data_IF_228430814534
#
_entry.id   IF_228430814534
#
_cell.length_a   1.000
_cell.length_b   1.000
_cell.length_c   1.000
_cell.angle_alpha   90.00
_cell.angle_beta   90.00
_cell.angle_gamma   90.00
#
_symmetry.space_group_name_H-M   'P 1'
#
loop_
_entity.id
_entity.type
_entity.pdbx_description
1 polymer ?
#
# COMPACT_ATOMS: atom_id res chain seq x y z
N UNK A 1 35.63 11.79 -10.30
CA UNK A 1 34.30 12.60 -10.04
C UNK A 1 33.25 12.35 -9.36
N UNK A 2 32.94 12.43 -7.96
CA UNK A 2 31.67 12.14 -7.23
C UNK A 2 30.85 11.87 -8.22
N UNK A 3 29.73 10.93 -9.07
CA UNK A 3 28.96 11.38 -9.80
C UNK A 3 27.58 11.88 -9.19
N UNK A 4 26.99 13.08 -9.88
CA UNK A 4 25.41 13.16 -9.20
C UNK A 4 24.64 12.13 -8.52
N UNK A 5 24.42 12.23 -7.26
CA UNK A 5 23.33 11.16 -6.35
C UNK A 5 22.00 10.92 -7.73
N UNK A 6 22.16 10.17 -7.85
CA UNK A 6 20.44 10.25 -8.84
C UNK A 6 19.16 10.27 -7.91
N UNK A 7 18.42 10.80 -8.12
CA UNK A 7 17.12 11.20 -7.31
C UNK A 7 15.88 9.69 -7.54
N UNK A 8 15.24 9.47 -6.65
CA UNK A 8 14.90 8.12 -6.73
C UNK A 8 13.11 8.40 -6.00
N UNK A 9 12.13 8.61 -7.13
CA UNK A 9 10.75 8.44 -7.37
C UNK A 9 10.27 7.53 -7.62
N UNK A 10 9.26 7.32 -6.23
CA UNK A 10 8.29 5.83 -6.39
C UNK A 10 7.11 6.05 -6.11
N UNK A 11 6.12 5.80 -7.71
CA UNK A 11 5.07 6.34 -7.87
C UNK A 11 4.37 4.58 -7.62
N UNK A 12 3.34 4.51 -6.63
CA UNK A 12 2.34 3.68 -6.09
C UNK A 12 1.00 4.37 -7.03
N UNK A 13 -0.16 3.37 -7.63
CA UNK A 13 -1.44 3.53 -8.07
C UNK A 13 -2.24 2.53 -6.99
N UNK A 14 -3.29 3.04 -6.15
CA UNK A 14 -4.30 2.13 -6.02
C UNK A 14 -5.07 1.87 -6.59
N UNK A 15 -5.43 0.13 -6.11
CA UNK A 15 -6.29 -0.63 -6.84
C UNK A 15 -6.10 -0.72 -8.63
N UNK A 16 -5.04 -0.45 -9.19
CA UNK A 16 -4.48 -0.75 -10.37
C UNK A 16 -4.53 -1.96 -10.55
N UNK A 17 -5.24 -2.45 -11.59
CA UNK A 17 -5.09 -4.29 -12.00
C UNK A 17 -4.12 -4.40 -13.04
N UNK A 18 -3.45 -5.66 -13.39
CA UNK A 18 -3.30 -5.72 -14.18
C UNK A 18 -3.16 -5.36 -15.55
N UNK A 19 -4.29 -5.57 -16.02
CA UNK A 19 -4.73 -5.47 -17.54
C UNK A 19 -5.36 -3.98 -17.47
N UNK A 20 -5.17 -2.89 -16.69
CA UNK A 20 -5.69 -1.76 -17.27
C UNK A 20 -4.63 -1.03 -17.55
N UNK A 21 -3.28 -1.05 -18.11
CA UNK A 21 -2.38 -0.49 -19.21
C UNK A 21 -2.00 -1.02 -20.09
N UNK A 22 -2.26 -0.32 -21.37
CA UNK A 22 -1.95 -0.82 -22.57
C UNK A 22 -0.68 -1.65 -22.86
N UNK A 23 0.56 -1.78 -22.07
CA UNK A 23 1.72 -1.84 -22.17
C UNK A 23 1.47 -3.43 -21.37
N UNK A 24 0.25 -3.70 -20.38
CA UNK A 24 0.10 -5.08 -20.30
C UNK A 24 -1.03 -5.94 -20.96
N UNK A 25 -1.62 -4.87 -22.30
CA UNK A 25 -2.63 -5.66 -22.90
C UNK A 25 -4.15 -5.43 -22.88
N UNK A 26 -4.03 -4.30 -21.97
CA UNK A 26 -5.22 -3.37 -21.69
C UNK A 26 -5.47 -2.55 -22.96
N UNK A 27 -7.22 -2.22 -22.76
CA UNK A 27 -7.24 -0.94 -24.44
C UNK A 27 -6.13 -0.08 -24.91
N UNK A 28 -6.33 -0.23 -26.03
CA UNK A 28 -5.36 0.49 -26.70
C UNK A 28 -5.76 2.13 -26.30
N UNK A 29 -4.15 2.53 -25.73
CA UNK A 29 -4.56 3.91 -25.62
C UNK A 29 -4.99 4.51 -24.27
N UNK A 30 -5.00 3.50 -23.84
CA UNK A 30 -5.75 3.84 -21.96
C UNK A 30 -4.58 4.61 -21.55
N UNK A 31 -3.02 4.73 -21.66
CA UNK A 31 -1.77 4.93 -21.06
C UNK A 31 -0.71 4.95 -21.43
N UNK A 32 -0.59 5.92 -22.28
CA UNK A 32 0.08 6.63 -23.56
C UNK A 32 1.50 6.70 -22.86
N UNK A 33 1.78 7.34 -21.35
CA UNK A 33 2.59 8.18 -20.63
C UNK A 33 3.57 6.88 -19.81
N UNK A 34 2.37 5.92 -19.25
CA UNK A 34 3.08 4.99 -18.49
C UNK A 34 3.62 3.65 -19.61
N UNK A 35 2.63 3.43 -20.65
CA UNK A 35 3.58 2.43 -21.73
C UNK A 35 4.70 3.14 -22.47
N UNK A 36 4.83 4.20 -22.45
CA UNK A 36 6.28 5.10 -23.34
C UNK A 36 7.72 4.72 -21.56
N UNK A 37 7.16 5.01 -20.69
CA UNK A 37 7.42 4.44 -19.43
C UNK A 37 8.39 3.48 -19.76
N UNK A 38 7.37 2.58 -19.74
CA UNK A 38 7.46 0.76 -19.82
C UNK A 38 8.61 0.18 -20.63
N UNK A 39 8.47 1.04 -22.39
CA UNK A 39 9.24 1.00 -23.74
C UNK A 39 10.69 1.46 -23.41
N UNK A 40 10.72 2.53 -22.42
CA UNK A 40 12.06 2.95 -22.93
C UNK A 40 12.78 2.32 -21.43
N UNK A 41 12.10 1.53 -20.31
CA UNK A 41 12.80 0.82 -19.45
C UNK A 41 12.47 -0.50 -18.93
N UNK A 42 12.73 -1.06 -17.83
CA UNK A 42 12.43 -2.47 -17.63
C UNK A 42 10.89 -2.36 -17.11
N UNK A 43 10.35 -3.15 -17.66
CA UNK A 43 8.80 -3.76 -17.13
C UNK A 43 8.70 -5.31 -16.78
N UNK A 44 8.13 -5.12 -15.67
CA UNK A 44 8.19 -6.62 -15.29
C UNK A 44 6.50 -6.96 -15.03
N UNK A 45 6.57 -8.43 -15.77
CA UNK A 45 5.80 -9.41 -16.44
C UNK A 45 5.18 -10.33 -15.22
N UNK A 46 5.54 -10.50 -14.38
CA UNK A 46 5.34 -11.33 -12.72
C UNK A 46 5.91 -10.43 -11.60
N UNK A 47 5.22 -9.15 -11.12
CA UNK A 47 4.96 -8.65 -10.34
C UNK A 47 3.76 -8.44 -9.03
N UNK A 48 4.26 -9.06 -8.55
CA UNK A 48 3.34 -9.35 -7.03
C UNK A 48 2.74 -8.44 -6.24
N UNK A 49 2.00 -7.81 -5.81
CA UNK A 49 1.57 -7.35 -4.44
C UNK A 49 1.86 -8.44 -3.12
N UNK A 50 2.50 -8.25 -2.21
CA UNK A 50 2.44 -8.98 -0.74
C UNK A 50 1.31 -8.92 -0.07
N UNK A 51 0.06 -8.36 -0.67
CA UNK A 51 -1.59 -8.86 0.20
C UNK A 51 -2.17 -8.23 -1.04
N UNK A 52 -3.51 -8.54 -1.33
CA UNK A 52 -4.19 -8.27 -1.90
C UNK A 52 -5.43 -7.05 -1.63
N UNK A 53 -4.53 -6.30 -0.59
CA UNK A 53 -5.74 -5.40 1.09
C UNK A 53 -4.38 -3.72 0.55
N UNK A 54 -4.77 -2.56 0.37
CA UNK A 54 -4.08 -1.81 0.24
C UNK A 54 -3.39 -1.19 1.42
N UNK A 55 -3.40 -1.60 2.55
CA UNK A 55 -2.68 -1.24 3.99
C UNK A 55 -1.17 -2.29 4.10
N UNK A 56 -1.31 -3.61 4.31
CA UNK A 56 -0.12 -4.31 3.55
C UNK A 56 0.81 -4.41 3.18
N UNK A 57 -0.10 -4.15 1.53
CA UNK A 57 0.82 -3.97 0.13
C UNK A 57 1.89 -2.88 0.88
N UNK A 58 1.08 -1.64 1.28
CA UNK A 58 2.02 -0.10 1.40
C UNK A 58 2.84 -0.44 2.92
N UNK A 59 2.60 -1.35 3.58
CA UNK A 59 3.57 -1.62 4.68
C UNK A 59 4.56 -2.59 4.60
N UNK A 60 4.19 -3.50 3.82
CA UNK A 60 5.73 -4.27 2.52
C UNK A 60 6.49 -3.44 1.69
N UNK A 61 5.60 -2.53 1.41
CA UNK A 61 6.83 -1.77 0.39
C UNK A 61 7.55 -0.52 1.05
N UNK A 62 7.33 -0.17 2.25
CA UNK A 62 7.91 0.86 2.90
C UNK A 62 8.81 -0.09 4.09
N UNK A 63 8.60 -1.30 4.25
CA UNK A 63 9.32 -2.24 5.59
C UNK A 63 10.54 -2.89 5.12
N UNK A 64 10.25 -3.13 3.41
CA UNK A 64 10.66 -4.63 2.82
C UNK A 64 10.59 -5.22 3.13
N UNK A 65 9.43 -6.04 4.12
CA UNK A 65 8.79 -7.06 4.68
C UNK A 65 7.74 -7.62 4.63
N UNK A 66 7.10 -8.75 4.74
CA UNK A 66 6.21 -9.48 4.51
C UNK A 66 5.46 -8.82 5.62
N UNK A 67 3.72 -8.57 4.80
CA UNK A 67 2.82 -7.71 6.15
C UNK A 67 3.28 -9.42 7.54
N UNK A 68 2.80 -10.16 7.43
CA UNK A 68 2.66 -10.85 8.46
C UNK A 68 4.01 -11.33 9.73
N UNK A 69 4.98 -10.57 9.49
CA UNK A 69 6.05 -10.46 9.95
C UNK A 69 6.28 -9.24 11.19
N UNK A 70 5.55 -8.18 10.92
CA UNK A 70 5.30 -7.00 11.98
C UNK A 70 4.24 -7.09 12.32
N UNK A 71 3.99 -6.46 13.36
CA UNK A 71 2.45 -6.37 14.47
C UNK A 71 1.90 -5.10 13.41
N UNK A 72 2.28 -4.03 12.93
CA UNK A 72 1.57 -3.44 12.37
C UNK A 72 1.29 -3.67 10.84
N UNK A 73 1.48 -4.45 9.90
CA UNK A 73 1.12 -5.46 8.75
C UNK A 73 0.15 -6.86 8.95
N UNK A 74 0.39 -7.23 10.60
CA UNK A 74 -0.48 -8.52 10.86
C UNK A 74 -1.91 -7.78 11.46
N UNK A 75 -1.91 -7.05 12.10
CA UNK A 75 -2.64 -6.36 13.08
C UNK A 75 -4.04 -5.46 12.14
N UNK A 76 -4.15 -5.35 10.35
CA UNK A 76 -4.40 -4.53 9.73
C UNK A 76 -5.85 -4.92 10.24
N UNK A 77 -6.94 -3.98 10.22
CA UNK A 77 -8.24 -3.80 11.21
C UNK A 77 -9.13 -4.18 10.35
N UNK A 78 -9.15 -4.68 8.67
CA UNK A 78 -9.79 -5.40 7.84
C UNK A 78 -10.47 -6.86 8.24
N UNK A 79 -9.77 -7.68 8.88
CA UNK A 79 -9.96 -9.13 9.13
C UNK A 79 -11.82 -8.65 10.00
N UNK A 80 -12.02 -7.90 10.78
CA UNK A 80 -13.18 -8.41 11.47
C UNK A 80 -13.63 -6.99 10.63
N UNK A 81 -14.03 -6.78 9.53
CA UNK A 81 -14.68 -5.72 8.84
C UNK A 81 -15.99 -6.84 8.35
N UNK A 82 -16.20 -8.33 8.21
CA UNK A 82 -16.87 -9.28 7.83
C UNK A 82 -17.85 -9.28 8.32
N UNK A 83 -18.12 -8.41 9.90
CA UNK A 83 -19.43 -7.71 10.68
C UNK A 83 -19.38 -6.62 9.53
N UNK A 84 -20.49 -5.65 8.96
CA UNK A 84 -20.17 -4.69 8.19
C UNK A 84 -20.18 -3.40 9.52
N UNK A 85 -19.32 -2.36 9.47
CA UNK A 85 -19.04 -1.27 10.09
C UNK A 85 -20.77 -1.14 11.02
N UNK A 86 -20.42 -1.31 12.09
CA UNK A 86 -21.80 -1.29 13.12
C UNK A 86 -21.41 0.50 13.66
N UNK A 87 -21.84 1.67 13.01
CA UNK A 87 -21.65 2.44 13.75
C UNK A 87 -21.07 2.98 15.07
N UNK A 88 -22.12 1.90 15.68
CA UNK A 88 -21.37 2.25 17.43
C UNK A 88 -20.51 1.98 17.54
N UNK A 89 -19.75 0.57 16.74
CA UNK A 89 -18.18 0.05 17.38
C UNK A 89 -17.20 0.87 17.32
N UNK A 90 -17.11 1.49 16.30
CA UNK A 90 -16.30 2.68 15.36
C UNK A 90 -15.67 3.21 16.71
N UNK A 91 -16.30 3.97 17.22
CA UNK A 91 -16.10 5.09 18.78
C UNK A 91 -15.54 3.94 19.69
N UNK A 92 -16.17 2.54 20.02
CA UNK A 92 -15.15 1.85 21.14
C UNK A 92 -13.88 1.20 20.35
N UNK A 93 -13.33 1.31 18.79
CA UNK A 93 -12.12 0.36 18.42
C UNK A 93 -11.06 1.56 18.19
N UNK A 94 -11.64 2.91 18.45
CA UNK A 94 -11.00 4.32 18.54
C UNK A 94 -10.47 4.30 19.90
N UNK A 95 -11.81 4.20 20.68
CA UNK A 95 -11.68 4.23 22.16
C UNK A 95 -10.48 3.44 22.52
N UNK A 96 -10.40 2.25 22.64
CA UNK A 96 -9.47 1.20 23.03
C UNK A 96 -8.20 2.00 22.41
N UNK A 97 -7.94 2.11 20.90
CA UNK A 97 -6.71 2.35 20.65
C UNK A 97 -5.99 3.65 21.00
N UNK A 98 -7.31 4.47 21.40
CA UNK A 98 -6.53 5.72 22.47
C UNK A 98 -6.23 5.06 23.70
N UNK A 99 -6.47 3.94 24.47
CA UNK A 99 -6.67 3.67 25.59
C UNK A 99 -5.60 2.94 25.99
N UNK A 100 -4.91 1.86 24.52
CA UNK A 100 -3.77 1.28 24.51
C UNK A 100 -2.88 2.38 23.98
N UNK A 101 -3.00 3.54 23.59
CA UNK A 101 -1.69 4.82 22.95
C UNK A 101 -1.63 5.12 24.24
N UNK A 102 -2.37 5.24 25.26
CA UNK A 102 -2.23 5.98 26.83
C UNK A 102 -1.16 5.25 27.71
N UNK A 103 -1.75 3.85 27.42
CA UNK A 103 -0.75 2.85 28.49
C UNK A 103 0.54 3.03 28.04
N UNK A 104 0.62 2.49 26.32
CA UNK A 104 1.99 1.85 25.76
C UNK A 104 2.88 3.47 25.47
N UNK A 105 2.31 5.03 25.77
CA UNK A 105 2.95 5.93 25.68
C UNK A 105 3.10 6.69 24.36
N UNK A 106 2.88 5.68 23.22
CA UNK A 106 3.46 6.07 21.78
C UNK A 106 1.99 7.01 21.29
N UNK A 107 2.16 8.01 21.55
CA UNK A 107 1.11 9.07 20.59
C UNK A 107 1.43 9.49 19.15
N UNK A 108 0.42 8.71 18.40
CA UNK A 108 0.49 8.74 17.13
C UNK A 108 0.28 10.21 16.84
N UNK A 109 1.00 11.46 15.75
CA UNK A 109 0.48 12.49 15.46
C UNK A 109 -0.20 12.01 14.41
N UNK A 110 -1.85 12.09 14.73
CA UNK A 110 -2.17 12.86 13.41
C UNK A 110 -1.43 13.41 12.15
N UNK A 111 -1.15 13.14 10.96
CA UNK A 111 -1.14 13.34 9.75
C UNK A 111 -2.82 14.14 9.49
#
# INVERSE_FOLDING_TARGET
MKGARPNFVFLMADDLGYADLGCYGGRSRCSPVLDRMAQAGLRFTQGYANSSVCSPTRFSLVTGRWPHRLRGGADEPTAHLTQGVNPHREREVFAKQRTLDRHSGRRYRRA
#
